data_IF_613109624625
#
_entry.id   IF_613109624625
#
_cell.length_a   1.000
_cell.length_b   1.000
_cell.length_c   1.000
_cell.angle_alpha   90.00
_cell.angle_beta   90.00
_cell.angle_gamma   90.00
#
_symmetry.space_group_name_H-M   'P 1'
#
loop_
_entity.id
_entity.type
_entity.pdbx_description
1 polymer ?
#
# COMPACT_ATOMS: atom_id res chain seq x y z
N UNK A 1 -5.00 1.79 30.29
CA UNK A 1 -5.15 1.53 29.11
C UNK A 1 -4.97 1.97 27.85
N UNK A 2 -4.60 0.81 27.20
CA UNK A 2 -3.41 1.02 26.27
C UNK A 2 -3.75 1.69 24.80
N UNK A 3 -4.16 2.99 24.52
CA UNK A 3 -4.78 3.44 22.95
C UNK A 3 -4.01 2.82 22.34
N UNK A 4 -4.79 2.26 21.04
CA UNK A 4 -4.32 1.98 20.15
C UNK A 4 -4.49 2.91 19.05
N UNK A 5 -3.51 3.72 18.52
CA UNK A 5 -3.62 4.65 17.11
C UNK A 5 -3.22 3.94 16.17
N UNK A 6 -4.05 3.92 15.34
CA UNK A 6 -3.81 3.02 13.80
C UNK A 6 -3.49 4.00 13.04
N UNK A 7 -2.44 4.37 12.59
CA UNK A 7 -2.02 5.61 11.82
C UNK A 7 -1.90 4.29 10.25
N UNK A 8 -2.68 5.09 9.90
CA UNK A 8 -2.48 5.05 8.10
C UNK A 8 -1.89 5.15 8.21
N UNK A 9 -0.34 4.37 7.81
CA UNK A 9 0.05 5.21 7.04
C UNK A 9 -0.03 5.23 5.16
N UNK A 10 -0.22 6.26 4.59
CA UNK A 10 -0.23 6.52 3.78
C UNK A 10 0.73 6.08 2.79
N UNK A 11 0.76 4.85 1.77
CA UNK A 11 1.65 4.64 1.03
C UNK A 11 2.73 5.48 0.26
N UNK A 12 3.50 5.90 0.75
CA UNK A 12 4.70 6.94 -0.27
C UNK A 12 4.73 6.02 -1.67
N UNK A 13 3.78 6.85 -2.83
CA UNK A 13 3.37 6.22 -3.82
C UNK A 13 2.70 6.83 -4.96
N UNK A 14 1.02 7.25 -3.87
CA UNK A 14 -0.05 7.65 -4.15
C UNK A 14 -0.30 8.86 -4.50
N UNK A 15 0.55 9.65 -4.29
CA UNK A 15 1.09 11.32 -5.25
C UNK A 15 1.78 11.11 -6.63
N UNK A 16 2.46 10.09 -6.91
CA UNK A 16 3.23 10.07 -7.75
C UNK A 16 2.50 9.15 -8.97
N UNK A 17 1.38 8.69 -9.38
CA UNK A 17 0.67 7.90 -9.98
C UNK A 17 1.93 8.02 -11.16
N UNK A 18 2.43 9.00 -11.85
CA UNK A 18 2.89 8.61 -12.89
C UNK A 18 4.76 7.57 -13.19
N UNK A 19 5.21 7.82 -11.84
CA UNK A 19 6.08 7.04 -11.86
C UNK A 19 5.81 5.49 -11.49
N UNK A 20 4.96 5.13 -11.20
CA UNK A 20 4.37 3.93 -10.39
C UNK A 20 3.67 3.26 -11.80
N UNK A 21 3.93 3.41 -12.77
CA UNK A 21 3.42 3.24 -13.97
C UNK A 21 4.91 2.51 -14.93
N UNK A 22 6.21 2.85 -14.25
CA UNK A 22 7.63 2.68 -14.91
C UNK A 22 8.00 1.34 -15.09
N UNK A 23 7.02 0.50 -14.28
CA UNK A 23 7.87 -0.75 -14.37
C UNK A 23 6.43 -2.07 -14.76
N UNK A 24 5.83 -1.78 -15.76
CA UNK A 24 4.74 -2.70 -15.98
C UNK A 24 3.22 -2.10 -15.45
N UNK A 25 2.93 -1.64 -14.73
CA UNK A 25 2.70 -0.80 -13.57
C UNK A 25 1.71 -1.63 -12.98
N UNK A 26 1.41 -2.85 -12.53
CA UNK A 26 0.56 -3.72 -12.04
C UNK A 26 0.71 -3.82 -10.43
N UNK A 27 1.91 -4.20 -10.66
CA UNK A 27 2.51 -4.75 -9.06
C UNK A 27 2.79 -3.30 -8.41
N UNK A 28 2.87 -2.26 -8.76
CA UNK A 28 2.59 -0.76 -8.21
C UNK A 28 0.89 -0.83 -8.17
N UNK A 29 -0.18 -0.68 -8.68
CA UNK A 29 -1.35 -0.81 -8.71
C UNK A 29 -1.78 -1.65 -7.11
N UNK A 30 -1.54 -2.96 -7.78
CA UNK A 30 -1.89 -3.54 -6.81
C UNK A 30 -0.98 -3.68 -5.06
N UNK A 31 -0.05 -2.78 -4.91
CA UNK A 31 -0.02 -2.61 -3.73
C UNK A 31 -0.33 -1.24 -3.49
N UNK A 32 -1.06 -0.45 -3.87
CA UNK A 32 -1.30 0.98 -3.96
C UNK A 32 -2.98 0.91 -3.46
N UNK A 33 -3.82 0.08 -4.40
CA UNK A 33 -4.98 -0.01 -4.58
C UNK A 33 -5.86 -1.08 -3.59
N UNK A 34 -4.92 -2.50 -3.51
CA UNK A 34 -5.65 -3.61 -2.94
C UNK A 34 -4.99 -4.27 -2.10
N UNK A 35 -3.83 -3.01 -1.59
CA UNK A 35 -3.14 -4.09 -0.22
C UNK A 35 -3.24 -2.78 0.93
N UNK A 36 -3.70 -2.86 2.27
CA UNK A 36 -3.69 -2.52 2.90
C UNK A 36 -2.18 -2.65 4.28
N UNK A 37 -1.43 -1.80 4.98
CA UNK A 37 -0.51 -1.92 5.92
C UNK A 37 -1.03 -1.64 7.16
N UNK A 38 -1.12 -2.00 8.42
CA UNK A 38 -1.50 -1.90 9.56
C UNK A 38 -0.60 -2.31 10.82
N UNK A 39 0.00 -1.23 11.43
CA UNK A 39 1.07 -1.61 12.68
C UNK A 39 -0.21 -1.29 14.04
N UNK A 40 0.50 -2.30 14.59
CA UNK A 40 -0.39 -2.04 16.21
C UNK A 40 0.72 -2.13 17.12
N UNK A 41 0.34 -1.10 17.77
CA UNK A 41 1.23 -0.38 19.10
C UNK A 41 2.01 1.02 18.91
N UNK A 42 2.57 0.66 17.69
CA UNK A 42 3.86 1.79 17.16
C UNK A 42 3.50 2.45 16.02
N UNK A 43 3.74 3.56 15.63
CA UNK A 43 3.67 4.31 14.41
C UNK A 43 5.07 4.24 13.97
N UNK A 44 5.12 4.52 12.56
CA UNK A 44 6.81 4.54 11.97
C UNK A 44 6.21 5.67 10.55
N UNK A 45 7.40 6.19 10.14
CA UNK A 45 7.75 7.10 9.39
C UNK A 45 8.59 8.45 9.82
N UNK A 46 8.51 9.57 8.74
CA UNK A 46 10.03 10.50 9.01
C UNK A 46 9.74 11.19 10.81
N UNK A 47 8.54 11.27 11.58
CA UNK A 47 8.58 11.70 13.09
C UNK A 47 8.93 10.47 13.44
N UNK A 48 9.37 9.39 13.60
CA UNK A 48 9.96 7.96 14.43
C UNK A 48 11.89 8.06 14.03
N UNK A 49 12.62 8.00 14.90
CA UNK A 49 14.01 7.84 14.79
C UNK A 49 14.47 7.00 14.32
N UNK A 50 13.75 5.37 14.76
CA UNK A 50 14.42 4.16 14.19
C UNK A 50 13.32 3.40 13.29
N UNK A 51 12.08 4.06 13.51
CA UNK A 51 11.09 3.08 12.28
C UNK A 51 10.82 4.24 10.93
N UNK A 52 11.46 4.27 10.24
CA UNK A 52 11.37 4.44 8.90
C UNK A 52 9.88 3.74 7.90
N UNK A 53 10.29 2.24 8.13
CA UNK A 53 8.97 1.52 7.51
C UNK A 53 8.49 0.66 8.70
N UNK A 54 6.93 -0.01 7.94
CA UNK A 54 6.23 -0.72 9.09
C UNK A 54 6.45 -1.91 9.67
N UNK A 55 7.58 -2.06 8.71
CA UNK A 55 8.47 -3.73 8.70
C UNK A 55 9.40 -3.24 10.14
N UNK A 56 9.93 -2.11 10.30
CA UNK A 56 10.63 -2.02 11.56
C UNK A 56 9.48 -1.97 13.02
N UNK A 57 7.91 -1.65 12.90
CA UNK A 57 7.26 -1.90 13.95
C UNK A 57 7.11 -3.72 14.39
N UNK A 58 6.98 -3.39 15.23
CA UNK A 58 7.04 -5.04 16.60
C UNK A 58 6.25 -5.65 16.33
N UNK A 59 4.98 -5.59 15.54
CA UNK A 59 4.12 -6.28 15.38
C UNK A 59 2.68 -5.47 14.09
N UNK A 60 2.77 -6.14 12.63
CA UNK A 60 1.78 -5.31 11.69
C UNK A 60 1.26 -6.49 11.05
N UNK A 61 0.39 -5.85 10.39
CA UNK A 61 -0.44 -7.28 9.24
C UNK A 61 -0.85 -6.41 7.95
N UNK A 62 -0.52 -7.05 7.07
CA UNK A 62 -0.67 -6.88 5.71
C UNK A 62 -1.75 -7.45 5.18
N UNK A 63 -2.99 -6.10 4.83
CA UNK A 63 -4.36 -6.82 4.38
C UNK A 63 -4.60 -6.80 3.03
N UNK A 64 -4.92 -7.68 2.23
CA UNK A 64 -5.21 -7.81 0.14
C UNK A 64 -6.69 -7.92 0.52
N UNK A 65 -7.04 -6.42 -0.03
CA UNK A 65 -8.08 -6.85 -0.16
C UNK A 65 -8.94 -7.27 -1.95
N UNK A 66 -9.57 -8.17 -1.74
CA UNK A 66 -10.07 -9.15 -3.09
C UNK A 66 -10.83 -8.53 -3.70
N UNK A 67 -11.56 -7.70 -3.42
CA UNK A 67 -12.33 -6.89 -4.07
C UNK A 67 -12.04 -5.99 -5.49
N UNK A 68 -11.32 -5.45 -4.61
CA UNK A 68 -10.35 -4.35 -5.73
C UNK A 68 -9.03 -5.12 -6.41
N UNK A 69 -8.73 -5.85 -5.83
CA UNK A 69 -7.87 -6.82 -7.16
C UNK A 69 -8.61 -7.21 -7.89
N UNK A 70 -9.81 -8.04 -7.91
CA UNK A 70 -10.10 -8.23 -9.19
C UNK A 70 -11.31 -7.24 -9.68
N UNK A 71 -11.22 -6.28 -9.43
CA UNK A 71 -11.35 -4.71 -10.51
C UNK A 71 -10.63 -5.16 -11.19
N UNK A 72 -9.54 -4.56 -10.76
CA UNK A 72 -8.39 -4.18 -10.64
C UNK A 72 -7.58 -5.56 -12.30
N UNK A 73 -7.85 -6.74 -11.78
CA UNK A 73 -7.63 -7.57 -12.97
C UNK A 73 -8.31 -7.39 -14.04
N UNK A 74 -10.07 -7.36 -13.66
CA UNK A 74 -10.93 -7.06 -15.14
C UNK A 74 -10.58 -5.68 -15.80
N UNK A 75 -10.26 -4.65 -15.32
CA UNK A 75 -9.59 -3.45 -15.72
C UNK A 75 -8.37 -3.99 -16.63
N UNK A 76 -7.13 -4.63 -16.28
CA UNK A 76 -6.55 -4.97 -16.68
C UNK A 76 -6.19 -6.19 -18.24
N UNK A 77 -7.09 -6.45 -18.04
CA UNK A 77 -8.07 -8.04 -19.34
C UNK A 77 -8.35 -6.90 -20.33
N UNK A 78 -9.45 -6.05 -19.75
CA UNK A 78 -10.54 -5.09 -20.79
C UNK A 78 -9.33 -3.80 -21.22
N UNK A 79 -8.40 -3.42 -21.25
CA UNK A 79 -7.49 -2.60 -21.68
C UNK A 79 -6.66 -2.82 -22.89
N UNK A 80 -7.03 -2.52 -23.62
CA UNK A 80 -6.78 -2.88 -25.52
C UNK A 80 -5.14 -2.53 -24.91
N UNK A 81 -4.31 -3.74 -25.32
CA UNK A 81 -2.67 -2.70 -25.23
C UNK A 81 -2.50 -2.02 -26.33
N UNK A 82 -2.58 -1.04 -26.52
CA UNK A 82 -2.49 0.43 -27.50
C UNK A 82 -1.00 -0.28 -27.62
N UNK A 83 -0.80 -0.36 -28.79
CA UNK A 83 0.70 -0.67 -29.61
C UNK A 83 0.32 0.95 -29.85
#
# INVERSE_FOLDING_TARGET
MAQAAAVAGFAPGVENFPEMMADSGVDGMRSAFCTLAISFVKGWGPGYPSRHSIKDTPCWIEVQLHRPLQLLDHLLKHTPLSN
#
